data_IF_985691210050
#
_entry.id   IF_985691210050
#
_cell.length_a   1.000
_cell.length_b   1.000
_cell.length_c   1.000
_cell.angle_alpha   90.00
_cell.angle_beta   90.00
_cell.angle_gamma   90.00
#
_symmetry.space_group_name_H-M   'P 1'
#
loop_
_entity.id
_entity.type
_entity.pdbx_description
1 polymer ?
#
# COMPACT_ATOMS: atom_id res chain seq x y z
N UNK A 1 21.76 -63.61 40.29
CA UNK A 1 22.07 -63.34 41.63
C UNK A 1 22.89 -61.61 40.38
N UNK A 2 21.94 -60.94 39.98
CA UNK A 2 22.09 -59.42 39.18
C UNK A 2 22.11 -58.15 40.01
N UNK A 3 23.78 -57.74 40.01
CA UNK A 3 24.43 -56.57 40.40
C UNK A 3 23.49 -55.36 39.59
N UNK A 4 22.72 -53.95 40.85
CA UNK A 4 22.45 -53.31 39.67
C UNK A 4 23.28 -52.23 39.63
N UNK A 5 23.52 -51.31 38.91
CA UNK A 5 24.92 -50.09 38.75
C UNK A 5 24.19 -49.01 39.66
N UNK A 6 24.92 -48.77 39.96
CA UNK A 6 24.48 -46.94 40.85
C UNK A 6 24.70 -45.88 39.95
N UNK A 7 23.28 -44.51 40.75
CA UNK A 7 22.99 -44.22 39.65
C UNK A 7 24.46 -42.70 40.03
N UNK A 8 25.14 -42.04 39.51
CA UNK A 8 26.26 -41.06 39.51
C UNK A 8 25.15 -39.83 38.51
N UNK A 9 25.50 -38.61 39.55
CA UNK A 9 24.81 -37.13 39.13
C UNK A 9 26.08 -36.37 38.64
N UNK A 10 25.60 -35.61 37.70
CA UNK A 10 26.66 -34.77 36.91
C UNK A 10 26.63 -33.27 37.65
N UNK A 11 28.08 -32.85 37.96
CA UNK A 11 28.37 -32.05 38.06
C UNK A 11 27.73 -30.56 37.57
N UNK A 12 27.72 -29.55 37.75
CA UNK A 12 26.94 -28.38 37.45
C UNK A 12 28.38 -27.51 37.12
N UNK A 13 28.24 -27.33 35.88
CA UNK A 13 29.30 -26.46 35.40
C UNK A 13 28.58 -25.28 34.98
N UNK A 14 29.16 -24.31 35.68
CA UNK A 14 28.91 -22.49 35.56
C UNK A 14 29.27 -21.88 33.82
N UNK A 15 28.71 -22.14 32.96
CA UNK A 15 28.92 -21.51 31.75
C UNK A 15 28.57 -20.14 31.81
N UNK A 16 29.84 -19.13 31.66
CA UNK A 16 29.23 -17.69 31.26
C UNK A 16 28.85 -17.79 30.35
N UNK A 17 27.22 -16.77 30.46
CA UNK A 17 26.62 -16.04 29.07
C UNK A 17 28.05 -15.25 27.99
N UNK A 18 28.02 -15.46 26.87
CA UNK A 18 28.59 -14.90 26.08
C UNK A 18 26.90 -13.74 25.64
N UNK A 19 27.45 -12.33 26.08
CA UNK A 19 26.27 -10.78 25.91
C UNK A 19 26.31 -11.19 24.38
N UNK A 20 25.41 -11.45 23.40
CA UNK A 20 25.32 -11.25 22.22
C UNK A 20 25.08 -9.96 21.80
N UNK A 21 25.64 -9.16 21.07
CA UNK A 21 24.92 -7.95 20.77
C UNK A 21 24.24 -8.45 19.92
N UNK A 22 22.68 -7.97 19.56
CA UNK A 22 21.64 -8.16 19.11
C UNK A 22 21.60 -7.11 18.14
N UNK A 23 22.19 -7.10 17.37
CA UNK A 23 22.02 -6.05 15.70
C UNK A 23 20.67 -6.47 15.40
N UNK A 24 19.70 -5.34 16.01
CA UNK A 24 18.10 -5.32 16.06
C UNK A 24 18.15 -4.36 14.45
N UNK A 25 18.52 -5.39 13.42
CA UNK A 25 17.89 -5.01 12.17
C UNK A 25 16.92 -5.59 11.32
N UNK A 26 15.62 -6.79 12.63
CA UNK A 26 14.36 -7.15 12.17
C UNK A 26 13.37 -6.26 11.55
N UNK A 27 13.59 -5.80 10.60
CA UNK A 27 12.19 -4.97 9.76
C UNK A 27 10.70 -5.96 9.88
N UNK A 28 11.14 -7.20 10.36
CA UNK A 28 9.47 -8.05 10.38
C UNK A 28 8.71 -7.31 11.46
N UNK A 29 7.55 -8.42 11.47
CA UNK A 29 6.35 -7.64 12.31
C UNK A 29 6.76 -7.23 13.61
N UNK A 30 6.09 -5.66 13.89
CA UNK A 30 6.32 -5.23 15.59
C UNK A 30 5.29 -5.46 16.23
N UNK A 31 5.71 -6.23 17.11
CA UNK A 31 4.03 -6.83 17.77
C UNK A 31 3.83 -5.72 18.85
N UNK A 32 2.84 -5.19 18.49
CA UNK A 32 1.94 -4.11 19.29
C UNK A 32 0.69 -4.75 19.10
N UNK A 33 0.11 -4.06 20.55
CA UNK A 33 -1.27 -4.51 21.01
C UNK A 33 -2.35 -4.33 21.08
N UNK A 34 -3.48 -5.30 20.98
CA UNK A 34 -4.78 -4.99 20.50
C UNK A 34 -5.38 -4.30 19.50
N UNK A 35 -5.68 -4.65 18.37
CA UNK A 35 -6.65 -4.17 17.74
C UNK A 35 -6.29 -5.28 15.91
N UNK A 36 -7.18 -6.02 15.44
CA UNK A 36 -7.01 -6.77 13.99
C UNK A 36 -6.67 -5.52 12.79
N UNK A 37 -5.56 -4.97 13.08
CA UNK A 37 -4.81 -4.28 11.86
C UNK A 37 -3.68 -4.89 11.49
N UNK A 38 -3.42 -5.33 10.43
CA UNK A 38 -2.38 -6.25 10.08
C UNK A 38 -1.16 -5.45 10.79
N UNK A 39 0.31 -6.48 11.02
CA UNK A 39 1.25 -6.02 11.81
C UNK A 39 2.37 -4.83 11.34
N UNK A 40 2.19 -3.75 11.96
CA UNK A 40 2.69 -2.36 11.66
C UNK A 40 3.85 -2.38 10.89
N UNK A 41 4.69 -2.01 9.87
CA UNK A 41 5.85 -2.24 9.03
C UNK A 41 6.75 -0.96 9.62
N UNK A 42 8.27 -1.16 9.65
CA UNK A 42 8.98 0.11 9.94
C UNK A 42 9.77 0.62 8.85
N UNK A 43 9.99 2.06 8.21
CA UNK A 43 10.71 2.40 6.78
C UNK A 43 12.06 2.63 7.54
N UNK A 44 12.62 1.87 6.52
CA UNK A 44 14.07 1.53 6.86
C UNK A 44 15.06 3.17 6.48
N UNK A 45 14.01 3.84 5.90
CA UNK A 45 14.84 5.38 6.06
C UNK A 45 14.51 6.41 6.96
N UNK A 46 13.43 6.31 6.97
CA UNK A 46 12.66 7.19 8.29
C UNK A 46 12.14 6.61 9.73
N UNK A 47 12.23 5.26 9.62
CA UNK A 47 12.37 4.50 10.90
C UNK A 47 10.78 4.74 11.35
N UNK A 48 9.56 5.15 11.30
CA UNK A 48 8.63 5.17 10.97
C UNK A 48 7.90 4.03 11.06
N UNK A 49 6.92 3.77 11.87
CA UNK A 49 5.90 2.72 11.62
C UNK A 49 4.77 3.04 11.04
N UNK A 50 4.46 2.72 9.52
CA UNK A 50 3.25 3.07 9.21
C UNK A 50 2.28 1.23 8.94
N UNK A 51 1.25 1.05 8.34
CA UNK A 51 0.17 -0.02 8.33
C UNK A 51 1.19 -0.45 6.95
N UNK A 52 0.89 -1.17 6.35
CA UNK A 52 1.36 -2.09 5.73
C UNK A 52 0.72 -1.34 3.87
N UNK A 53 -0.31 -1.25 4.45
CA UNK A 53 -1.11 -0.20 3.30
C UNK A 53 -0.38 1.19 2.64
N UNK A 54 0.08 1.51 3.68
CA UNK A 54 0.37 2.92 3.26
C UNK A 54 2.43 2.81 2.89
N UNK A 55 2.19 1.71 2.60
CA UNK A 55 4.02 1.13 2.17
C UNK A 55 4.06 0.21 1.38
N UNK A 56 5.95 0.21 0.83
CA UNK A 56 5.66 -0.61 -0.17
C UNK A 56 7.02 -1.17 0.58
N UNK A 57 6.80 -2.57 -0.43
CA UNK A 57 7.50 -3.30 0.21
C UNK A 57 8.35 -3.73 -0.72
N UNK A 58 9.77 -3.69 -0.63
CA UNK A 58 11.21 -4.56 -1.51
C UNK A 58 11.66 -5.81 -0.94
N UNK A 59 12.36 -6.42 -2.48
CA UNK A 59 12.80 -7.54 -1.99
C UNK A 59 14.38 -7.28 -2.51
N UNK A 60 15.19 -8.26 -2.31
CA UNK A 60 16.64 -8.10 -2.91
C UNK A 60 16.75 -9.52 -3.86
N UNK A 61 16.44 -9.40 -5.80
CA UNK A 61 16.70 -10.55 -6.51
C UNK A 61 18.13 -11.22 -5.89
N UNK A 62 18.10 -12.77 -6.85
CA UNK A 62 19.65 -13.17 -6.89
C UNK A 62 20.97 -12.75 -7.22
N UNK A 63 20.68 -11.09 -8.54
CA UNK A 63 21.56 -10.54 -8.99
C UNK A 63 21.88 -9.01 -8.16
N UNK A 64 21.51 -9.47 -6.40
CA UNK A 64 21.53 -7.98 -6.21
C UNK A 64 20.72 -7.06 -6.33
N UNK A 65 19.70 -7.03 -7.20
CA UNK A 65 19.24 -5.93 -7.11
C UNK A 65 17.90 -6.04 -6.34
N UNK A 66 17.21 -4.63 -6.02
CA UNK A 66 15.95 -3.77 -4.90
C UNK A 66 14.31 -4.05 -6.02
N UNK A 67 14.00 -5.16 -5.58
CA UNK A 67 12.88 -5.18 -6.53
C UNK A 67 11.89 -4.64 -5.50
N UNK A 68 10.59 -3.88 -6.06
CA UNK A 68 9.22 -3.44 -5.55
C UNK A 68 8.67 -4.84 -5.63
N UNK A 69 7.81 -5.34 -4.28
CA UNK A 69 7.22 -6.22 -4.38
C UNK A 69 5.67 -5.89 -3.96
N UNK A 70 4.86 -5.00 -4.82
CA UNK A 70 3.69 -4.22 -5.03
C UNK A 70 2.31 -5.09 -4.44
N UNK A 71 2.73 -6.47 -4.78
CA UNK A 71 1.81 -7.68 -3.94
C UNK A 71 1.89 -8.57 -3.01
N UNK A 72 3.20 -8.61 -2.32
CA UNK A 72 3.97 -9.05 -0.96
C UNK A 72 3.86 -10.32 -1.39
N UNK A 73 4.36 -11.15 -2.46
CA UNK A 73 4.10 -12.26 -2.60
C UNK A 73 5.95 -12.76 -3.42
N UNK A 74 6.47 -12.00 -3.35
CA UNK A 74 8.03 -12.50 -3.48
C UNK A 74 8.96 -12.86 -2.40
N UNK A 75 9.48 -14.24 -2.68
CA UNK A 75 10.07 -14.61 -1.79
C UNK A 75 11.04 -13.49 -1.06
N UNK A 76 11.83 -13.84 -0.08
CA UNK A 76 13.08 -13.51 0.40
C UNK A 76 12.10 -12.43 1.51
N UNK A 77 13.55 -12.11 2.60
CA UNK A 77 13.72 -10.68 3.46
C UNK A 77 12.91 -9.67 3.09
N UNK A 78 11.30 -9.22 3.71
CA UNK A 78 10.69 -7.74 2.83
C UNK A 78 11.71 -6.42 3.80
N UNK A 79 12.00 -5.91 3.10
CA UNK A 79 12.19 -4.29 3.24
C UNK A 79 11.72 -3.57 3.02
N UNK A 80 10.94 -2.35 3.79
CA UNK A 80 9.71 -1.39 3.92
C UNK A 80 9.92 -0.52 3.63
N UNK A 81 9.55 0.88 2.44
CA UNK A 81 9.46 2.06 3.29
C UNK A 81 8.49 2.75 2.88
N UNK A 82 7.99 4.03 3.29
CA UNK A 82 6.97 4.97 3.50
C UNK A 82 6.71 4.95 1.86
N UNK A 83 5.11 4.60 1.31
CA UNK A 83 4.93 5.41 0.09
C UNK A 83 5.03 7.04 -0.31
N UNK A 84 6.35 6.88 -0.26
CA UNK A 84 6.54 8.97 -0.54
C UNK A 84 7.41 9.23 -1.19
N UNK A 85 7.20 10.23 -2.14
CA UNK A 85 8.39 10.27 -3.19
C UNK A 85 9.40 10.84 -2.61
N UNK A 86 9.69 12.08 -1.62
CA UNK A 86 10.62 12.29 -1.19
C UNK A 86 11.30 11.06 -0.30
N UNK A 87 11.01 10.17 0.47
CA UNK A 87 11.62 8.76 0.58
C UNK A 87 12.56 8.21 -0.24
N UNK A 88 11.64 7.87 -1.41
CA UNK A 88 12.03 7.31 -2.22
C UNK A 88 13.09 7.72 -3.52
N UNK A 89 12.93 9.13 -3.92
CA UNK A 89 14.08 9.71 -4.08
C UNK A 89 15.11 10.29 -3.85
N UNK A 90 14.82 9.69 -2.23
CA UNK A 90 16.20 10.27 -1.12
C UNK A 90 17.41 9.79 -1.53
N UNK A 91 18.33 10.10 -1.45
CA UNK A 91 20.19 9.71 -1.00
C UNK A 91 20.60 8.94 -0.40
N UNK A 92 19.39 8.90 1.01
CA UNK A 92 19.49 8.07 2.26
C UNK A 92 19.05 6.89 1.80
N UNK A 93 18.07 6.13 0.63
CA UNK A 93 17.51 5.29 0.20
C UNK A 93 18.71 4.46 -0.65
N UNK A 94 19.62 4.30 -0.98
CA UNK A 94 20.34 3.57 -1.28
C UNK A 94 21.00 3.10 -0.44
N UNK A 95 21.40 3.96 0.95
CA UNK A 95 22.12 3.44 1.73
C UNK A 95 21.93 2.95 2.49
N UNK A 96 20.14 3.15 3.01
CA UNK A 96 19.10 2.08 4.13
C UNK A 96 19.33 0.50 2.69
N UNK A 97 19.04 1.06 1.99
CA UNK A 97 18.54 -0.86 1.42
C UNK A 97 20.13 -1.25 1.47
N UNK A 98 21.29 -1.00 0.95
CA UNK A 98 22.22 -1.83 1.57
C UNK A 98 22.60 -2.19 2.92
N UNK A 99 22.50 -1.35 3.47
CA UNK A 99 22.14 -1.60 5.41
C UNK A 99 21.30 -2.75 5.63
N UNK A 100 20.10 -2.84 5.17
CA UNK A 100 19.03 -4.00 5.74
C UNK A 100 19.22 -5.22 4.92
N UNK A 101 19.91 -5.13 3.40
CA UNK A 101 20.60 -6.33 2.75
C UNK A 101 21.59 -6.90 3.53
N UNK A 102 22.24 -5.96 4.04
CA UNK A 102 23.74 -6.60 4.46
C UNK A 102 24.72 -6.76 3.49
N UNK A 103 24.29 -6.38 2.05
CA UNK A 103 25.06 -5.99 0.97
C UNK A 103 24.99 -5.35 -0.01
N UNK A 104 26.37 -5.14 -0.98
CA UNK A 104 25.96 -4.24 -2.17
C UNK A 104 24.99 -4.59 -3.04
N UNK A 105 23.67 -3.58 -2.94
CA UNK A 105 22.90 -3.82 -3.90
C UNK A 105 22.46 -2.81 -4.97
N UNK A 106 22.01 -3.04 -6.11
CA UNK A 106 21.87 -2.30 -6.99
C UNK A 106 19.86 -1.69 -7.40
N UNK A 107 20.02 -0.38 -7.00
CA UNK A 107 18.69 0.66 -7.22
C UNK A 107 18.84 0.87 -7.95
N UNK A 108 17.45 0.57 -8.60
CA UNK A 108 16.95 1.26 -9.91
C UNK A 108 16.73 2.79 -10.00
N UNK A 109 16.93 3.25 -11.36
CA UNK A 109 16.99 4.73 -11.04
C UNK A 109 15.47 5.04 -11.16
N UNK A 110 15.09 6.20 -10.61
CA UNK A 110 13.58 7.00 -11.22
C UNK A 110 12.71 5.76 -10.33
N UNK A 111 13.10 5.54 -9.22
CA UNK A 111 12.28 4.39 -8.26
C UNK A 111 11.33 4.61 -8.12
N UNK A 112 10.78 6.05 -7.83
CA UNK A 112 9.29 6.48 -7.64
C UNK A 112 8.66 6.57 -8.84
N UNK A 113 9.08 6.84 -9.97
CA UNK A 113 8.54 6.86 -11.16
C UNK A 113 7.88 5.55 -12.08
N UNK A 114 9.63 4.65 -11.27
CA UNK A 114 8.86 3.09 -11.63
C UNK A 114 7.43 2.21 -10.56
N UNK A 115 7.72 2.65 -9.37
CA UNK A 115 6.69 2.75 -8.18
C UNK A 115 4.97 3.21 -8.66
N UNK A 116 5.10 4.42 -9.43
CA UNK A 116 4.03 5.10 -9.77
C UNK A 116 3.11 4.49 -10.95
N UNK A 117 4.10 4.15 -12.28
CA UNK A 117 3.32 3.35 -12.95
C UNK A 117 2.79 2.19 -12.98
N UNK A 118 3.27 1.54 -12.00
CA UNK A 118 3.20 -0.06 -11.30
C UNK A 118 2.32 -0.12 -10.77
N UNK A 119 1.98 0.72 -10.12
CA UNK A 119 0.83 1.56 -9.26
C UNK A 119 -0.34 1.34 -10.01
N UNK A 120 -0.52 2.78 -10.92
CA UNK A 120 -1.12 2.64 -11.96
C UNK A 120 -1.97 1.93 -12.85
N UNK A 121 -1.17 0.65 -13.14
CA UNK A 121 -1.53 -0.19 -13.99
C UNK A 121 -2.57 -1.65 -13.43
N UNK A 122 -1.76 -1.37 -11.73
CA UNK A 122 -2.61 -2.32 -10.68
C UNK A 122 -4.02 -1.82 -10.63
N UNK A 123 -3.92 -0.56 -10.36
CA UNK A 123 -5.69 0.03 -10.27
C UNK A 123 -6.27 -0.26 -11.94
N UNK A 124 -5.64 -0.01 -12.75
CA UNK A 124 -6.27 -0.27 -13.49
C UNK A 124 -6.54 -2.15 -13.80
N UNK A 125 -6.23 -2.69 -13.36
CA UNK A 125 -6.35 -4.23 -13.79
C UNK A 125 -7.26 -4.38 -12.51
N UNK A 126 -7.56 -4.01 -11.27
CA UNK A 126 -8.51 -3.56 -10.71
C UNK A 126 -10.01 -3.44 -10.74
N UNK A 127 -9.95 -1.97 -11.14
CA UNK A 127 -11.14 -1.65 -12.03
C UNK A 127 -11.65 -2.51 -13.55
N UNK A 128 -10.30 -3.62 -14.52
CA UNK A 128 -11.09 -3.85 -15.35
C UNK A 128 -11.63 -5.25 -14.82
N UNK A 129 -10.87 -6.33 -13.44
CA UNK A 129 -11.44 -6.84 -13.07
C UNK A 129 -12.93 -7.03 -12.71
N UNK A 130 -12.80 -6.21 -12.07
CA UNK A 130 -14.78 -5.73 -11.11
C UNK A 130 -15.33 -5.36 -12.53
N UNK A 131 -15.25 -4.72 -13.61
CA UNK A 131 -15.94 -4.33 -14.64
C UNK A 131 -16.39 -5.98 -15.19
N UNK A 132 -15.57 -6.82 -15.50
CA UNK A 132 -15.74 -8.19 -16.14
C UNK A 132 -16.49 -9.06 -14.92
N UNK A 133 -16.00 -8.43 -13.34
CA UNK A 133 -17.40 -9.05 -12.43
C UNK A 133 -18.84 -8.46 -11.90
N UNK A 134 -18.85 -7.73 -12.93
CA UNK A 134 -20.11 -6.59 -13.05
C UNK A 134 -20.52 -5.69 -11.77
N UNK A 135 -19.12 -5.64 -11.15
CA UNK A 135 -19.30 -4.92 -9.58
C UNK A 135 -18.85 -3.52 -9.64
N UNK A 136 -18.32 -2.79 -10.98
CA UNK A 136 -18.00 -1.18 -11.21
C UNK A 136 -19.40 -0.80 -12.67
N UNK A 137 -19.59 -0.03 -12.53
CA UNK A 137 -20.18 0.72 -13.36
C UNK A 137 -19.32 2.22 -13.37
N UNK A 138 -19.76 2.88 -14.88
CA UNK A 138 -19.02 3.93 -15.76
C UNK A 138 -19.89 4.56 -16.17
N UNK A 139 -20.17 5.51 -16.50
CA UNK A 139 -20.69 6.96 -16.86
C UNK A 139 -21.73 8.00 -15.65
N UNK A 140 -22.07 8.59 -15.74
CA UNK A 140 -22.91 9.67 -14.73
C UNK A 140 -23.97 9.22 -14.16
N UNK A 141 -24.57 9.11 -15.40
CA UNK A 141 -26.29 8.14 -14.80
C UNK A 141 -26.53 7.37 -14.15
N UNK A 142 -25.10 5.95 -14.65
CA UNK A 142 -25.12 5.28 -13.87
C UNK A 142 -24.99 4.64 -12.97
N UNK A 143 -23.58 5.54 -12.76
CA UNK A 143 -23.07 5.84 -11.60
C UNK A 143 -24.00 6.67 -10.02
N UNK A 144 -25.07 7.46 -10.43
CA UNK A 144 -26.21 8.11 -9.32
C UNK A 144 -27.15 6.82 -9.64
N UNK A 145 -27.67 6.28 -10.04
CA UNK A 145 -28.10 5.13 -9.90
C UNK A 145 -27.64 4.14 -8.70
N UNK A 146 -26.49 3.78 -9.18
CA UNK A 146 -26.08 2.75 -8.13
C UNK A 146 -25.92 3.49 -6.63
N UNK A 147 -25.36 4.95 -6.23
CA UNK A 147 -25.29 5.65 -5.39
C UNK A 147 -26.71 5.51 -4.43
N UNK A 148 -27.24 6.01 -5.80
CA UNK A 148 -29.01 5.56 -5.01
C UNK A 148 -29.49 4.77 -4.41
N UNK A 149 -29.29 3.49 -4.90
CA UNK A 149 -29.42 2.00 -4.47
C UNK A 149 -28.67 1.26 -3.24
N UNK A 150 -27.09 2.69 -2.88
CA UNK A 150 -26.85 2.24 -1.64
C UNK A 150 -25.42 0.76 -2.18
N UNK A 151 -25.20 0.60 -3.42
CA UNK A 151 -24.63 -0.34 -3.73
C UNK A 151 -23.07 -0.30 -3.89
N UNK A 152 -22.57 1.37 -3.47
CA UNK A 152 -21.32 1.74 -3.61
C UNK A 152 -20.53 1.46 -2.80
N UNK A 153 -19.24 1.11 -2.77
CA UNK A 153 -18.34 0.92 -1.49
C UNK A 153 -16.96 2.25 -1.92
N UNK A 154 -16.61 2.48 -3.25
CA UNK A 154 -16.15 3.46 -3.70
C UNK A 154 -16.18 4.24 -4.87
N UNK A 155 -16.27 5.49 -4.41
CA UNK A 155 -16.21 6.21 -5.91
C UNK A 155 -14.96 6.51 -6.80
N UNK A 156 -15.02 6.03 -8.24
CA UNK A 156 -13.55 6.45 -8.89
C UNK A 156 -14.24 7.44 -9.71
N UNK A 157 -12.96 8.95 -9.64
CA UNK A 157 -13.18 9.81 -10.41
C UNK A 157 -11.98 10.21 -11.24
N UNK A 158 -11.67 10.17 -12.19
CA UNK A 158 -10.90 10.53 -13.24
C UNK A 158 -9.90 11.92 -13.13
N UNK A 159 -8.42 11.99 -13.05
CA UNK A 159 -7.99 13.61 -12.67
C UNK A 159 -8.37 14.72 -13.21
N UNK A 160 -8.65 14.34 -14.77
CA UNK A 160 -9.88 15.87 -15.51
C UNK A 160 -11.20 15.89 -15.08
N UNK A 161 -11.70 15.06 -13.93
CA UNK A 161 -12.95 15.36 -13.65
C UNK A 161 -13.34 15.94 -12.93
N UNK A 162 -14.23 17.35 -13.86
CA UNK A 162 -14.98 18.55 -13.32
C UNK A 162 -15.20 18.08 -12.18
N UNK A 163 -15.09 19.03 -11.00
CA UNK A 163 -15.74 19.27 -9.19
C UNK A 163 -16.75 19.40 -9.29
N UNK A 164 -17.63 20.48 -9.99
CA UNK A 164 -18.63 20.39 -10.15
C UNK A 164 -19.39 19.06 -10.08
N UNK A 165 -19.00 18.73 -11.76
CA UNK A 165 -19.97 17.77 -12.10
C UNK A 165 -19.92 16.53 -10.52
N UNK A 166 -18.83 16.36 -10.24
CA UNK A 166 -18.23 15.37 -9.23
C UNK A 166 -19.07 15.83 -7.92
N UNK A 167 -19.21 16.84 -7.47
CA UNK A 167 -19.95 17.11 -6.44
C UNK A 167 -21.60 17.16 -6.80
N UNK A 168 -22.19 17.22 -8.05
CA UNK A 168 -23.42 16.98 -8.26
C UNK A 168 -23.59 14.96 -7.68
N UNK A 169 -22.64 14.46 -8.37
CA UNK A 169 -22.51 13.00 -8.73
C UNK A 169 -22.47 12.78 -7.04
N UNK A 170 -22.21 13.14 -6.35
CA UNK A 170 -22.09 12.21 -5.21
C UNK A 170 -22.83 13.07 -3.76
N UNK A 171 -23.92 14.21 -4.37
CA UNK A 171 -24.56 14.83 -3.51
C UNK A 171 -25.59 14.18 -2.66
N UNK A 172 -25.59 13.99 -1.06
CA UNK A 172 -26.06 13.44 -0.57
C UNK A 172 -25.89 11.90 -0.04
N UNK A 173 -24.11 11.92 -0.69
CA UNK A 173 -23.50 10.49 -0.53
C UNK A 173 -22.18 11.07 -0.20
N UNK A 174 -21.37 11.71 0.46
CA UNK A 174 -20.20 12.06 1.08
C UNK A 174 -19.15 11.97 2.20
N UNK A 175 -19.90 10.49 2.53
CA UNK A 175 -19.11 9.27 3.50
C UNK A 175 -18.40 8.47 2.29
N UNK A 176 -18.43 8.27 1.18
CA UNK A 176 -18.04 7.04 0.53
C UNK A 176 -16.29 7.42 0.28
N UNK A 177 -15.49 6.60 0.11
CA UNK A 177 -13.94 6.60 -0.20
C UNK A 177 -14.26 7.20 -1.69
N UNK A 178 -13.27 8.10 -1.36
CA UNK A 178 -12.95 8.52 -3.25
C UNK A 178 -11.73 8.37 -3.86
N UNK A 179 -11.33 7.65 -4.86
CA UNK A 179 -9.99 7.15 -5.51
C UNK A 179 -10.28 8.42 -6.79
N UNK A 180 -8.72 9.23 -7.23
CA UNK A 180 -8.64 9.84 -7.79
C UNK A 180 -7.98 9.16 -8.82
N UNK A 181 -7.98 8.95 -10.34
CA UNK A 181 -6.87 7.86 -11.24
C UNK A 181 -6.68 9.14 -12.48
N UNK A 182 -5.60 8.76 -12.76
CA UNK A 182 -5.15 8.79 -14.26
C UNK A 182 -6.27 8.64 -15.22
N UNK A 183 -6.60 9.41 -15.91
CA UNK A 183 -7.64 9.41 -16.83
C UNK A 183 -7.57 7.82 -17.63
N UNK A 184 -6.50 7.75 -18.08
CA UNK A 184 -6.10 6.43 -18.98
C UNK A 184 -6.70 4.95 -17.98
N UNK A 185 -7.02 5.12 -16.53
CA UNK A 185 -7.19 3.97 -15.74
C UNK A 185 -8.53 3.99 -16.43
N UNK A 186 -9.53 4.61 -15.94
CA UNK A 186 -10.66 4.28 -16.33
C UNK A 186 -11.14 4.20 -17.90
N UNK A 187 -10.53 5.32 -18.66
CA UNK A 187 -10.88 4.88 -20.41
C UNK A 187 -10.37 3.41 -20.65
N UNK A 188 -8.51 3.15 -20.75
CA UNK A 188 -8.79 1.78 -20.53
C UNK A 188 -9.35 0.94 -20.16
N UNK A 189 -10.01 1.28 -18.96
CA UNK A 189 -10.63 -0.20 -17.92
C UNK A 189 -12.19 -0.66 -18.66
N UNK A 190 -12.84 0.97 -19.54
CA UNK A 190 -14.09 0.57 -19.78
C UNK A 190 -14.08 0.99 -21.40
N UNK A 191 -12.98 0.94 -22.85
CA UNK A 191 -12.53 1.09 -23.72
C UNK A 191 -13.68 2.25 -23.84
N UNK A 192 -13.36 3.25 -23.47
CA UNK A 192 -14.11 4.30 -23.86
C UNK A 192 -13.41 6.21 -23.57
N UNK A 193 -13.49 6.69 -24.49
CA UNK A 193 -12.95 8.17 -24.67
C UNK A 193 -13.54 8.63 -23.35
N UNK A 194 -13.10 9.03 -22.79
CA UNK A 194 -13.86 10.39 -21.64
C UNK A 194 -14.48 9.70 -20.65
N UNK A 195 -14.19 8.50 -20.09
CA UNK A 195 -14.49 7.90 -18.79
C UNK A 195 -14.13 8.53 -17.88
N UNK A 196 -15.00 9.75 -17.22
CA UNK A 196 -14.86 10.30 -16.10
C UNK A 196 -15.12 9.87 -14.35
N UNK A 197 -15.78 9.15 -14.85
CA UNK A 197 -16.52 8.76 -13.66
C UNK A 197 -16.94 7.46 -13.06
N UNK A 198 -16.82 6.41 -12.46
CA UNK A 198 -17.05 4.62 -12.39
C UNK A 198 -17.28 4.80 -10.70
N UNK A 199 -18.02 3.78 -10.65
CA UNK A 199 -18.98 3.57 -8.94
C UNK A 199 -18.20 1.99 -9.02
N UNK A 200 -17.63 1.34 -7.94
CA UNK A 200 -17.49 -0.03 -7.62
C UNK A 200 -18.17 -0.33 -6.51
N UNK A 201 -18.50 -1.43 -6.43
CA UNK A 201 -19.39 -2.26 -5.12
C UNK A 201 -18.62 -2.90 -3.62
N UNK A 202 -19.08 -2.77 -2.70
CA UNK A 202 -18.33 -2.78 -1.75
C UNK A 202 -17.41 -4.72 -1.95
N UNK A 203 -16.22 -4.55 -1.53
CA UNK A 203 -15.96 -5.69 -1.53
C UNK A 203 -14.58 -5.68 -1.91
N UNK A 204 -13.51 -7.57 -1.74
CA UNK A 204 -12.18 -7.26 -2.19
C UNK A 204 -11.54 -6.10 -3.30
N UNK A 205 -12.28 -5.91 -4.66
CA UNK A 205 -12.23 -5.28 -5.27
C UNK A 205 -11.82 -3.83 -5.02
N UNK A 206 -12.85 -3.53 -4.15
CA UNK A 206 -13.17 -2.22 -4.15
C UNK A 206 -11.97 -1.55 -2.66
N UNK A 207 -11.53 -2.30 -1.82
CA UNK A 207 -10.66 -2.54 -0.65
C UNK A 207 -9.30 -2.38 -1.49
N UNK A 208 -8.72 -3.06 -2.59
CA UNK A 208 -7.12 -2.81 -3.04
C UNK A 208 -7.31 -2.10 -4.14
N UNK A 209 -8.60 -1.69 -4.50
CA UNK A 209 -8.34 -0.17 -5.26
C UNK A 209 -7.84 1.09 -3.99
N UNK A 210 -8.47 1.15 -3.04
CA UNK A 210 -8.36 2.27 -2.26
C UNK A 210 -7.23 1.47 -1.51
N UNK A 211 -6.49 0.94 -1.57
CA UNK A 211 -4.72 0.69 -1.01
C UNK A 211 -3.78 1.31 -2.10
N UNK A 212 -3.77 0.45 -3.02
CA UNK A 212 -3.27 0.92 -4.32
C UNK A 212 -2.95 2.49 -4.28
N UNK A 213 -4.60 3.20 -4.18
CA UNK A 213 -4.78 4.56 -4.78
C UNK A 213 -3.65 5.42 -3.53
N UNK A 214 -3.95 4.78 -1.92
CA UNK A 214 -3.66 5.37 -0.94
C UNK A 214 -1.26 5.21 -1.16
N UNK A 215 -0.98 4.39 -2.04
CA UNK A 215 0.21 4.11 -2.22
C UNK A 215 0.67 4.94 -3.19
N UNK A 216 -0.27 4.96 -4.31
CA UNK A 216 -0.27 5.98 -5.31
C UNK A 216 -0.38 7.53 -5.05
N UNK A 217 -0.70 8.09 -4.49
CA UNK A 217 -0.99 9.64 -4.08
C UNK A 217 0.26 9.95 -2.96
N UNK A 218 0.86 9.28 -2.38
CA UNK A 218 2.02 9.08 -1.82
C UNK A 218 3.35 9.16 -2.78
N UNK A 219 3.29 8.40 -3.70
CA UNK A 219 4.85 8.70 -4.64
C UNK A 219 4.47 9.16 -5.47
N UNK A 220 2.83 10.03 -5.86
CA UNK A 220 2.67 11.09 -7.07
C UNK A 220 3.20 12.11 -5.95
N UNK A 221 3.64 12.51 -4.88
CA UNK A 221 3.85 13.63 -4.29
C UNK A 221 2.36 14.32 -4.21
N UNK A 222 1.14 13.81 -4.69
CA UNK A 222 0.15 14.90 -4.02
C UNK A 222 -0.86 14.12 -2.75
N UNK A 223 -1.58 15.57 -2.10
CA UNK A 223 -2.56 15.14 -1.23
C UNK A 223 -3.44 14.04 -1.19
N UNK A 224 -3.33 13.19 -0.70
CA UNK A 224 -4.91 11.94 -0.84
C UNK A 224 -5.84 13.33 -0.61
N UNK A 225 -7.25 13.13 -0.84
CA UNK A 225 -8.33 13.75 -1.33
C UNK A 225 -8.97 13.74 0.12
N UNK A 226 -9.24 15.04 0.58
CA UNK A 226 -9.97 14.75 2.01
C UNK A 226 -11.23 14.25 2.28
N UNK A 227 -11.32 12.79 2.68
CA UNK A 227 -12.82 12.30 2.24
C UNK A 227 -14.08 12.99 3.30
N UNK A 228 -13.46 14.33 3.67
CA UNK A 228 -14.30 15.33 4.14
C UNK A 228 -14.74 16.03 2.90
N UNK A 229 -14.34 16.69 1.81
CA UNK A 229 -14.09 17.37 0.91
C UNK A 229 -14.61 18.57 0.47
N UNK A 230 -15.08 19.30 2.10
CA UNK A 230 -15.52 20.64 1.83
C UNK A 230 -14.38 21.12 2.29
N UNK A 231 -14.41 22.48 1.79
CA UNK A 231 -13.22 23.77 2.00
C UNK A 231 -13.88 23.97 3.21
N UNK A 232 -13.47 24.51 3.95
CA UNK A 232 -14.15 25.63 5.37
C UNK A 232 -13.85 26.57 4.43
N UNK A 233 -13.49 27.37 3.81
CA UNK A 233 -13.67 28.73 3.05
C UNK A 233 -15.01 29.17 2.66
N UNK A 234 -15.63 28.79 2.86
CA UNK A 234 -17.19 29.78 2.41
C UNK A 234 -18.24 29.96 3.98
N UNK A 235 -17.37 30.42 4.91
CA UNK A 235 -17.94 30.39 6.25
C UNK A 235 -17.61 31.86 6.93
N UNK A 236 -17.10 32.78 6.21
CA UNK A 236 -17.06 34.05 6.51
C UNK A 236 -17.20 34.89 5.36
N UNK A 237 -18.40 35.07 4.73
CA UNK A 237 -19.48 36.38 4.04
C UNK A 237 -20.37 36.83 4.48
#
# INVERSE_FOLDING_TARGET
MVKKPTRQSPKTVTGSRPTSDISDTDNGPVRGALGRRGSERRCIVTREQKPPEGMIRFVVSPDNRVVPDLAGKLPGRGMWLSASRDVLDSARTRQAFARAAKAQVIVPEGLADLIGAALVQRMLDAVSLARRAGQTVCGFQKCREWLTSGRVGVVIRSESASPDEFSRLVSGRRSLPVVTVPDRVLESAFSRDRAVYAVMAPGALAQRLIAEHERFSGVAGRPLPDPAGVSKEQAEL
#
